data_IF_673885225691
#
_entry.id   IF_673885225691
#
_cell.length_a   1.000
_cell.length_b   1.000
_cell.length_c   1.000
_cell.angle_alpha   90.00
_cell.angle_beta   90.00
_cell.angle_gamma   90.00
#
_symmetry.space_group_name_H-M   'P 1'
#
loop_
_entity.id
_entity.type
_entity.pdbx_description
1 polymer ?
#
# COMPACT_ATOMS: atom_id res chain seq x y z
N UNK A 1 18.46 50.29 -25.60
CA UNK A 1 17.53 49.61 -25.90
C UNK A 1 17.49 48.19 -26.21
N UNK A 2 16.75 46.88 -24.91
CA UNK A 2 16.84 45.93 -25.29
C UNK A 2 17.67 44.76 -25.68
N UNK A 3 18.10 43.75 -25.42
CA UNK A 3 17.53 42.46 -24.62
C UNK A 3 17.50 41.26 -24.92
N UNK A 4 18.52 40.37 -24.09
CA UNK A 4 18.09 38.78 -24.59
C UNK A 4 19.53 38.35 -24.92
N UNK A 5 19.67 36.88 -24.30
CA UNK A 5 20.46 36.33 -23.27
C UNK A 5 20.91 35.10 -24.03
N UNK A 6 21.79 33.99 -22.63
CA UNK A 6 21.99 32.75 -22.58
C UNK A 6 23.17 32.49 -23.86
N UNK A 7 23.78 31.43 -23.26
CA UNK A 7 23.93 30.31 -22.78
C UNK A 7 25.43 29.74 -21.80
N UNK A 8 25.18 29.17 -20.41
CA UNK A 8 26.43 28.93 -19.58
C UNK A 8 26.36 27.11 -20.39
N UNK A 9 27.45 27.06 -20.65
CA UNK A 9 28.18 25.69 -20.75
C UNK A 9 28.94 25.35 -19.47
N UNK A 10 28.70 24.33 -18.82
CA UNK A 10 29.50 23.66 -18.23
C UNK A 10 29.37 22.67 -17.04
N UNK A 11 28.61 21.83 -17.42
CA UNK A 11 28.60 20.51 -16.25
C UNK A 11 30.82 20.22 -15.63
N UNK A 12 30.84 19.46 -14.52
CA UNK A 12 30.10 19.81 -12.85
C UNK A 12 31.65 19.90 -12.23
N UNK A 13 31.27 20.11 -11.25
CA UNK A 13 32.13 19.61 -9.64
C UNK A 13 31.18 18.89 -8.98
N UNK A 14 31.76 17.19 -8.75
CA UNK A 14 31.78 16.21 -7.89
C UNK A 14 31.91 17.43 -6.29
N UNK A 15 31.28 16.59 -5.14
CA UNK A 15 31.37 16.04 -4.19
C UNK A 15 31.88 17.88 -3.12
N UNK A 16 30.64 18.36 -2.09
CA UNK A 16 30.46 19.58 -1.70
C UNK A 16 29.14 19.39 -1.20
N UNK A 17 28.86 18.63 -0.35
CA UNK A 17 28.05 19.05 0.96
C UNK A 17 27.79 19.70 1.54
N UNK A 18 27.41 21.15 1.59
CA UNK A 18 27.43 22.27 2.31
C UNK A 18 27.45 22.01 3.78
N UNK A 19 28.97 21.91 4.07
CA UNK A 19 29.06 22.40 5.53
C UNK A 19 28.43 23.39 5.96
N UNK A 20 27.52 23.42 6.83
CA UNK A 20 27.31 24.71 7.11
C UNK A 20 27.56 23.71 8.88
N UNK A 21 28.57 24.87 9.05
CA UNK A 21 29.29 24.92 10.55
C UNK A 21 28.27 24.92 12.01
N UNK A 22 28.03 23.63 12.10
CA UNK A 22 27.71 22.86 13.53
C UNK A 22 27.03 21.94 13.23
N UNK A 23 27.95 20.69 13.13
CA UNK A 23 27.78 18.72 12.63
C UNK A 23 26.41 18.06 13.41
N UNK A 24 25.19 18.52 13.65
CA UNK A 24 24.04 17.89 13.83
C UNK A 24 23.13 17.93 12.18
N UNK A 25 22.87 16.78 11.82
CA UNK A 25 21.91 16.65 10.91
C UNK A 25 20.73 17.11 11.77
N UNK A 26 20.04 17.76 10.89
CA UNK A 26 18.55 18.47 11.06
C UNK A 26 17.94 17.78 11.29
N UNK A 27 17.32 17.24 12.66
CA UNK A 27 16.69 16.17 13.32
C UNK A 27 15.27 16.01 12.30
N UNK A 28 14.83 16.77 11.71
CA UNK A 28 13.72 16.67 10.89
C UNK A 28 13.99 15.66 10.00
N UNK A 29 15.14 15.94 8.61
CA UNK A 29 15.37 15.17 8.12
C UNK A 29 16.07 14.06 8.06
N UNK A 30 16.28 13.87 8.93
CA UNK A 30 16.87 12.43 9.61
C UNK A 30 14.80 11.70 10.47
N UNK A 31 14.28 12.57 10.97
CA UNK A 31 12.45 11.82 11.31
C UNK A 31 12.26 11.26 9.93
N UNK A 32 12.03 12.25 9.32
CA UNK A 32 11.44 12.11 7.67
C UNK A 32 11.88 11.24 7.12
N UNK A 33 13.45 10.66 6.99
CA UNK A 33 13.78 9.47 6.27
C UNK A 33 13.29 8.52 7.17
N UNK A 34 13.24 8.49 8.50
CA UNK A 34 13.00 7.58 9.19
C UNK A 34 11.22 6.98 9.22
N UNK A 35 10.16 8.26 8.73
CA UNK A 35 9.06 8.58 8.76
C UNK A 35 8.67 7.10 7.11
N UNK A 36 9.56 8.28 6.12
CA UNK A 36 9.13 7.24 4.69
C UNK A 36 10.09 5.88 4.74
N UNK A 37 10.92 5.11 5.53
CA UNK A 37 11.35 4.07 5.55
C UNK A 37 10.41 3.19 6.46
N UNK A 38 9.17 3.68 7.31
CA UNK A 38 8.71 3.44 8.04
C UNK A 38 7.18 2.95 7.82
N UNK A 39 6.98 4.11 6.39
CA UNK A 39 5.28 4.00 5.60
C UNK A 39 6.06 2.72 4.02
N UNK A 40 7.39 2.41 3.63
CA UNK A 40 7.68 1.62 2.86
C UNK A 40 7.67 0.18 3.46
N UNK A 41 8.33 0.18 5.01
CA UNK A 41 8.43 -1.02 5.92
C UNK A 41 6.73 -1.20 6.29
N UNK A 42 5.71 -0.44 6.29
CA UNK A 42 4.43 -0.82 6.22
C UNK A 42 4.03 -1.31 5.41
N UNK A 43 4.67 -0.78 4.08
CA UNK A 43 3.75 -1.80 2.80
C UNK A 43 4.37 -2.69 2.24
N UNK A 44 5.95 -2.87 2.64
CA UNK A 44 6.59 -4.41 2.54
C UNK A 44 5.93 -5.38 3.43
N UNK A 45 6.04 -4.85 4.47
CA UNK A 45 5.29 -5.82 5.73
C UNK A 45 3.50 -6.22 5.57
N UNK A 46 3.16 -4.95 5.06
CA UNK A 46 1.91 -5.53 4.51
C UNK A 46 1.07 -6.03 3.22
N UNK A 47 2.22 -6.25 2.33
CA UNK A 47 2.35 -7.07 1.63
C UNK A 47 2.27 -8.77 1.78
N UNK A 48 3.13 -8.96 2.88
CA UNK A 48 3.25 -10.31 3.60
C UNK A 48 2.37 -10.46 4.85
N UNK A 49 1.84 -9.36 4.89
CA UNK A 49 1.02 -9.60 6.99
C UNK A 49 -0.04 -9.61 6.36
N UNK A 50 -0.99 -8.41 5.33
CA UNK A 50 -2.19 -9.21 4.77
C UNK A 50 -2.70 -10.38 4.94
N UNK A 51 -2.39 -11.05 3.65
CA UNK A 51 -2.40 -12.13 3.46
C UNK A 51 -2.38 -13.57 4.45
N UNK A 52 -1.14 -13.01 4.93
CA UNK A 52 -0.70 -14.13 6.02
C UNK A 52 -1.79 -13.82 7.54
N UNK A 53 -2.22 -12.94 8.04
CA UNK A 53 -3.22 -12.05 8.82
C UNK A 53 -4.36 -12.71 8.56
N UNK A 54 -5.09 -12.46 7.09
CA UNK A 54 -6.73 -13.18 6.77
C UNK A 54 -6.31 -14.28 6.78
N UNK A 55 -5.64 -15.26 6.47
CA UNK A 55 -5.16 -16.54 7.23
C UNK A 55 -5.62 -17.09 8.34
N UNK A 56 -4.68 -16.16 8.95
CA UNK A 56 -4.66 -17.01 10.33
C UNK A 56 -6.32 -16.57 10.71
N UNK A 57 -7.03 -15.74 10.70
CA UNK A 57 -8.27 -14.98 10.97
C UNK A 57 -9.53 -16.46 10.63
N UNK A 58 -9.15 -17.16 9.10
CA UNK A 58 -9.92 -17.58 8.89
C UNK A 58 -9.66 -18.99 9.07
N UNK A 59 -8.49 -19.29 9.45
CA UNK A 59 -8.28 -20.63 10.44
C UNK A 59 -8.65 -20.49 11.77
N UNK A 60 -8.89 -19.21 12.25
CA UNK A 60 -9.46 -19.37 13.81
C UNK A 60 -10.48 -19.39 13.53
N UNK A 61 -11.30 -18.75 12.95
CA UNK A 61 -12.88 -18.79 12.66
C UNK A 61 -12.97 -20.36 12.37
N UNK A 62 -12.26 -21.02 11.83
CA UNK A 62 -12.73 -22.00 11.05
C UNK A 62 -13.00 -23.36 12.54
N UNK A 63 -11.97 -22.76 13.04
CA UNK A 63 -11.61 -23.18 15.18
C UNK A 63 -13.28 -23.36 15.78
N UNK A 64 -13.59 -21.78 15.57
CA UNK A 64 -14.63 -21.74 16.60
C UNK A 64 -15.72 -22.03 16.09
N UNK A 65 -16.58 -21.83 14.38
CA UNK A 65 -17.60 -22.43 14.11
C UNK A 65 -17.10 -22.79 12.93
N UNK A 66 -18.11 -23.50 12.43
CA UNK A 66 -17.54 -24.62 11.28
C UNK A 66 -18.24 -23.98 10.73
N UNK A 67 -17.62 -23.62 9.24
CA UNK A 67 -17.84 -23.14 8.22
C UNK A 67 -17.73 -24.02 6.53
N UNK A 68 -18.47 -23.92 5.52
CA UNK A 68 -18.24 -24.53 4.28
C UNK A 68 -17.13 -23.36 3.59
N UNK A 69 -17.72 -22.43 3.54
CA UNK A 69 -16.77 -21.31 2.76
C UNK A 69 -16.78 -20.22 3.33
N UNK A 70 -15.50 -19.63 3.05
CA UNK A 70 -15.19 -17.53 3.58
C UNK A 70 -14.54 -17.09 2.39
N UNK A 71 -15.24 -15.87 2.70
CA UNK A 71 -14.63 -15.28 1.35
C UNK A 71 -14.59 -13.27 2.23
N UNK A 72 -13.50 -12.70 1.71
CA UNK A 72 -13.32 -11.39 2.42
C UNK A 72 -13.09 -10.22 1.39
N UNK A 73 -13.55 -9.76 0.87
CA UNK A 73 -13.62 -8.22 0.20
C UNK A 73 -13.03 -7.35 0.75
N UNK A 74 -12.25 -6.48 0.17
CA UNK A 74 -12.04 -5.06 0.24
C UNK A 74 -12.79 -4.40 -0.27
N UNK A 75 -13.34 -3.04 0.24
CA UNK A 75 -13.52 -2.05 -0.36
C UNK A 75 -12.99 -0.74 -0.94
N UNK A 76 -12.94 -1.00 -2.33
CA UNK A 76 -12.54 -0.06 -3.36
C UNK A 76 -13.49 1.18 -3.21
N UNK A 77 -13.62 2.35 -2.35
CA UNK A 77 -14.63 3.13 -2.70
C UNK A 77 -14.43 4.13 -3.20
N UNK A 78 -13.36 4.49 -4.20
CA UNK A 78 -12.92 4.99 -5.03
C UNK A 78 -13.55 4.38 -6.03
N UNK A 79 -13.75 3.02 -6.58
CA UNK A 79 -14.40 2.74 -7.63
C UNK A 79 -15.63 1.45 -7.57
N UNK A 80 -16.07 1.74 -6.49
CA UNK A 80 -17.25 1.66 -5.74
C UNK A 80 -17.28 -0.03 -6.18
N UNK A 81 -16.30 -0.33 -5.91
CA UNK A 81 -15.83 -2.16 -6.08
C UNK A 81 -15.92 -2.89 -4.63
N UNK A 82 -16.30 -4.24 -4.39
CA UNK A 82 -15.34 -5.17 -3.52
C UNK A 82 -14.20 -5.85 -4.38
N UNK A 83 -12.87 -5.61 -3.81
CA UNK A 83 -11.89 -6.01 -4.52
C UNK A 83 -11.60 -7.80 -3.20
N UNK A 84 -12.00 -8.63 -4.14
CA UNK A 84 -11.55 -9.95 -3.33
C UNK A 84 -9.96 -10.24 -2.79
N UNK A 85 -10.24 -10.39 -1.05
CA UNK A 85 -8.68 -10.45 -1.01
C UNK A 85 -8.31 -11.14 -0.52
N UNK A 86 -9.38 -12.75 0.37
CA UNK A 86 -8.84 -13.71 0.51
C UNK A 86 -10.60 -14.68 0.04
N UNK A 87 -9.81 -16.05 -0.93
CA UNK A 87 -10.97 -16.84 -1.18
C UNK A 87 -10.47 -18.33 -0.30
N UNK A 88 -11.37 -19.05 0.49
CA UNK A 88 -11.37 -20.47 1.32
C UNK A 88 -12.69 -21.18 0.62
N UNK A 89 -12.44 -21.64 -0.35
CA UNK A 89 -13.67 -22.45 -1.18
C UNK A 89 -12.97 -22.98 -2.70
N UNK A 90 -13.73 -24.31 -3.29
CA UNK A 90 -13.33 -24.92 -4.52
C UNK A 90 -13.00 -24.34 -5.57
N UNK A 91 -13.91 -23.12 -5.79
CA UNK A 91 -13.71 -21.92 -6.21
C UNK A 91 -12.89 -20.59 -6.41
N UNK A 92 -11.83 -20.84 -5.28
CA UNK A 92 -10.94 -19.46 -4.89
C UNK A 92 -10.86 -18.71 -6.00
N UNK A 93 -10.17 -19.56 -6.77
CA UNK A 93 -9.29 -18.97 -7.90
C UNK A 93 -10.50 -18.30 -8.75
N UNK A 94 -11.75 -18.72 -9.22
CA UNK A 94 -12.66 -17.84 -9.64
C UNK A 94 -13.27 -16.38 -8.74
N UNK A 95 -13.60 -16.80 -7.46
CA UNK A 95 -13.51 -15.89 -6.48
C UNK A 95 -12.61 -14.37 -6.94
N UNK A 96 -11.45 -14.92 -6.37
CA UNK A 96 -10.05 -14.02 -6.89
C UNK A 96 -9.99 -13.12 -7.63
N UNK A 97 -10.69 -13.72 -9.16
CA UNK A 97 -10.82 -13.08 -10.13
C UNK A 97 -12.10 -11.84 -10.40
N UNK A 98 -13.10 -12.24 -9.20
CA UNK A 98 -14.40 -11.32 -10.07
C UNK A 98 -14.62 -10.16 -9.14
N UNK A 99 -14.28 -8.54 -9.21
CA UNK A 99 -15.10 -7.79 -8.28
C UNK A 99 -16.33 -7.59 -8.51
N UNK A 100 -16.83 -7.36 -7.42
CA UNK A 100 -18.63 -6.84 -6.95
C UNK A 100 -18.95 -5.52 -7.03
N UNK A 101 -19.36 -5.35 -7.56
CA UNK A 101 -19.84 -3.55 -7.85
C UNK A 101 -20.61 -3.39 -6.13
N UNK A 102 -20.98 -2.51 -5.44
CA UNK A 102 -21.94 -1.66 -4.51
C UNK A 102 -23.12 -2.05 -4.89
N UNK A 103 -23.75 -2.40 -4.21
CA UNK A 103 -25.35 -2.77 -4.21
C UNK A 103 -25.84 -4.25 -5.10
N UNK A 104 -24.87 -4.65 -5.59
CA UNK A 104 -24.79 -5.72 -6.69
C UNK A 104 -24.69 -7.25 -5.65
N UNK A 105 -25.94 -7.95 -5.64
CA UNK A 105 -25.58 -9.68 -5.08
C UNK A 105 -25.73 -9.01 -3.55
N UNK A 106 -25.49 -10.52 -2.46
CA UNK A 106 -25.44 -10.64 -1.10
C UNK A 106 -24.34 -9.62 -0.62
N UNK A 107 -23.13 -9.92 -1.39
CA UNK A 107 -21.67 -8.85 -0.75
C UNK A 107 -22.10 -7.58 -1.07
N UNK A 108 -22.63 -7.19 -2.31
CA UNK A 108 -22.85 -5.25 -2.83
C UNK A 108 -23.27 -5.07 -1.55
N UNK A 109 -24.59 -5.27 -1.78
CA UNK A 109 -25.89 -5.02 -0.80
C UNK A 109 -25.46 -4.48 0.46
N UNK A 110 -24.65 -5.17 0.92
CA UNK A 110 -23.54 -5.34 2.49
C UNK A 110 -22.83 -3.58 2.90
N UNK A 111 -22.46 -3.56 1.29
CA UNK A 111 -21.48 -2.18 1.75
C UNK A 111 -21.67 -0.85 1.07
#
# INVERSE_FOLDING_TARGET
MDRVSAAALSMPPSGGIPTTGNGHPDRHDLVDSYRRLADVFHHVLSEQALDTLLDRIADTLAELIPYDTLSIFEADEAQTELVPVLARDRWADEIMRNKIGFGVGIAGWAA
#
